data_IF_516478100896
#
_entry.id   IF_516478100896
#
_cell.length_a   1.000
_cell.length_b   1.000
_cell.length_c   1.000
_cell.angle_alpha   90.00
_cell.angle_beta   90.00
_cell.angle_gamma   90.00
#
_symmetry.space_group_name_H-M   'P 1'
#
loop_
_entity.id
_entity.type
_entity.pdbx_description
1 polymer ?
#
# COMPACT_ATOMS: atom_id res chain seq x y z
N UNK A 1 4.09 -5.20 -10.28
CA UNK A 1 4.73 -6.52 -11.42
C UNK A 1 3.47 -7.67 -11.53
N UNK A 2 2.88 -8.32 -10.03
CA UNK A 2 2.55 -9.38 -9.86
C UNK A 2 1.08 -9.30 -10.74
N UNK A 3 0.30 -7.68 -10.34
CA UNK A 3 -0.87 -7.78 -10.84
C UNK A 3 -0.99 -7.84 -12.44
N UNK A 4 0.25 -7.02 -13.22
CA UNK A 4 0.40 -7.05 -14.47
C UNK A 4 0.40 -8.64 -14.92
N UNK A 5 1.48 -9.24 -14.34
CA UNK A 5 1.60 -10.12 -15.05
C UNK A 5 0.70 -11.67 -14.76
N UNK A 6 -0.43 -11.09 -14.23
CA UNK A 6 -1.79 -12.03 -13.99
C UNK A 6 -2.57 -11.48 -14.47
N UNK A 7 -2.69 -10.52 -15.15
CA UNK A 7 -4.08 -10.06 -16.02
C UNK A 7 -4.51 -8.97 -16.10
N UNK A 8 -4.15 -8.39 -14.61
CA UNK A 8 -4.54 -7.01 -14.15
C UNK A 8 -4.05 -6.18 -14.84
N UNK A 9 -4.82 -4.76 -14.23
CA UNK A 9 -4.49 -3.50 -15.11
C UNK A 9 -3.82 -2.75 -13.75
N UNK A 10 -2.65 -2.10 -14.47
CA UNK A 10 -1.40 -1.00 -13.41
C UNK A 10 -1.43 -0.25 -14.57
N UNK A 11 -1.49 1.05 -13.59
CA UNK A 11 -1.04 2.57 -14.01
C UNK A 11 -0.58 3.11 -13.19
N UNK A 12 0.03 4.17 -13.38
CA UNK A 12 0.92 5.68 -13.00
C UNK A 12 -0.82 6.45 -11.80
N UNK A 13 -0.70 6.49 -10.95
CA UNK A 13 -1.50 7.53 -10.46
C UNK A 13 -1.33 8.38 -10.67
N UNK A 14 -3.11 9.18 -10.87
CA UNK A 14 -3.21 10.70 -11.63
C UNK A 14 -2.54 12.06 -10.46
N UNK A 15 -2.86 11.20 -9.49
CA UNK A 15 -2.78 12.30 -7.88
C UNK A 15 -0.92 12.29 -7.46
N UNK A 16 -0.13 11.34 -8.18
CA UNK A 16 1.21 11.11 -8.75
C UNK A 16 1.80 10.30 -7.84
N UNK A 17 2.60 10.40 -6.87
CA UNK A 17 3.49 9.97 -5.85
C UNK A 17 2.19 9.51 -4.68
N UNK A 18 2.65 8.62 -4.16
CA UNK A 18 1.85 8.39 -2.69
C UNK A 18 3.43 7.97 -1.96
N UNK A 19 3.56 8.64 -0.48
CA UNK A 19 4.56 8.74 0.21
C UNK A 19 4.31 9.14 1.38
N UNK A 20 4.43 8.20 2.47
CA UNK A 20 3.68 8.67 3.52
C UNK A 20 3.19 7.00 4.45
N UNK A 21 2.59 7.64 6.13
CA UNK A 21 1.35 6.35 6.52
C UNK A 21 0.13 6.50 5.68
N UNK A 22 -0.56 5.72 6.00
CA UNK A 22 -2.12 5.37 4.82
C UNK A 22 -2.64 4.86 6.15
N UNK A 23 -4.14 4.77 6.28
CA UNK A 23 -4.96 3.98 7.14
C UNK A 23 -5.49 3.30 6.13
N UNK A 24 -5.19 2.10 6.26
CA UNK A 24 -5.94 1.09 4.98
C UNK A 24 -6.69 0.17 5.92
N UNK A 25 -7.89 0.64 5.13
CA UNK A 25 -9.51 -0.26 5.63
C UNK A 25 -8.93 -1.63 5.43
N UNK A 26 -9.67 -2.81 6.11
CA UNK A 26 -9.43 -4.39 5.77
C UNK A 26 -10.95 -4.62 5.42
N UNK A 27 -11.38 -5.25 4.39
CA UNK A 27 -12.18 -5.29 3.87
C UNK A 27 -12.81 -7.15 4.30
N UNK A 28 -12.94 -7.52 5.31
CA UNK A 28 -13.11 -8.56 6.60
C UNK A 28 -14.27 -9.72 5.47
N UNK A 29 -15.09 -9.10 4.56
CA UNK A 29 -15.74 -10.30 3.68
C UNK A 29 -15.10 -11.00 2.63
N UNK A 30 -14.22 -10.49 2.38
CA UNK A 30 -12.80 -11.25 1.30
C UNK A 30 -11.96 -12.03 2.43
N UNK A 31 -11.75 -11.73 3.38
CA UNK A 31 -10.87 -12.88 4.40
C UNK A 31 -11.04 -14.47 4.66
N UNK A 32 -12.59 -14.60 4.86
CA UNK A 32 -13.47 -15.54 5.06
C UNK A 32 -13.24 -16.67 4.35
N UNK A 33 -11.93 -16.78 3.48
CA UNK A 33 -11.40 -18.00 2.53
C UNK A 33 -9.99 -17.97 2.53
N UNK A 34 -9.15 -17.09 3.65
CA UNK A 34 -7.87 -17.50 3.19
C UNK A 34 -6.64 -18.12 4.44
N UNK A 35 -6.98 -18.99 4.22
CA UNK A 35 -5.92 -19.90 5.44
C UNK A 35 -5.31 -19.21 6.36
N UNK A 36 -3.92 -18.19 5.32
CA UNK A 36 -3.07 -17.76 5.89
C UNK A 36 -3.20 -16.51 6.75
N UNK A 37 -4.47 -16.11 6.80
CA UNK A 37 -5.01 -15.02 7.29
C UNK A 37 -5.70 -15.64 8.83
N UNK A 38 -5.88 -16.79 8.62
CA UNK A 38 -7.39 -17.16 9.78
C UNK A 38 -6.15 -17.37 11.08
N UNK A 39 -4.88 -16.49 11.31
CA UNK A 39 -4.95 -16.40 12.29
C UNK A 39 -4.47 -14.81 12.40
N UNK A 40 -5.49 -14.04 11.74
CA UNK A 40 -5.37 -12.74 11.76
C UNK A 40 -7.12 -12.65 12.62
N UNK A 41 -7.76 -13.75 13.15
CA UNK A 41 -9.17 -13.43 13.70
C UNK A 41 -8.75 -12.32 14.27
N UNK A 42 -8.12 -11.61 15.15
CA UNK A 42 -7.84 -10.22 15.52
C UNK A 42 -7.59 -9.15 14.40
N UNK A 43 -7.52 -9.28 13.13
CA UNK A 43 -7.21 -8.59 12.95
C UNK A 43 -7.96 -6.93 12.88
N UNK A 44 -7.82 -5.54 13.24
CA UNK A 44 -8.35 -4.69 13.12
C UNK A 44 -8.77 -4.09 11.70
N UNK A 45 -9.70 -3.27 11.88
CA UNK A 45 -10.91 -2.88 10.87
C UNK A 45 -9.99 -2.14 10.04
N UNK A 46 -8.89 -1.42 10.29
CA UNK A 46 -7.80 -0.52 9.79
C UNK A 46 -6.64 -1.07 9.98
N UNK A 47 -5.60 -0.52 9.03
CA UNK A 47 -4.29 -0.67 9.52
C UNK A 47 -3.53 0.65 9.16
N UNK A 48 -2.32 1.49 10.08
CA UNK A 48 -1.86 2.46 10.09
C UNK A 48 -0.39 1.86 8.77
N UNK A 49 -0.08 1.72 7.67
CA UNK A 49 0.72 1.09 7.22
C UNK A 49 1.49 2.56 5.97
N UNK A 50 3.05 2.18 5.93
CA UNK A 50 3.92 3.15 5.17
C UNK A 50 3.48 2.51 3.20
N UNK A 51 3.58 3.79 3.13
CA UNK A 51 2.87 3.63 1.41
C UNK A 51 4.47 4.31 0.76
N UNK A 52 4.95 3.77 -0.68
CA UNK A 52 5.94 4.57 -1.68
C UNK A 52 5.96 4.32 -2.77
N UNK A 53 4.74 4.38 -3.37
CA UNK A 53 4.86 4.12 -4.82
C UNK A 53 3.91 5.50 -5.50
N UNK A 54 4.71 5.25 -6.90
CA UNK A 54 2.96 6.04 -8.24
C UNK A 54 2.87 5.09 -8.83
N UNK A 55 2.95 3.88 -9.45
CA UNK A 55 2.20 2.81 -10.05
C UNK A 55 0.46 2.24 -8.76
N UNK A 56 -0.39 2.04 -9.37
CA UNK A 56 -1.65 2.03 -8.33
C UNK A 56 -2.21 0.31 -9.31
N UNK A 57 -2.78 -0.57 -8.81
CA UNK A 57 -3.50 -1.29 -9.11
C UNK A 57 -5.00 -0.72 -9.73
N UNK A 58 -5.00 -0.73 -11.12
CA UNK A 58 -6.39 0.37 -11.22
C UNK A 58 -7.52 -0.96 -11.53
N UNK A 59 -7.13 -2.51 -11.94
CA UNK A 59 -7.83 -3.91 -12.08
C UNK A 59 -7.28 -4.88 -11.73
N UNK A 60 -8.09 -5.67 -10.79
CA UNK A 60 -7.25 -6.91 -10.17
C UNK A 60 -7.51 -8.09 -11.18
N UNK A 61 -6.34 -8.82 -11.16
CA UNK A 61 -7.01 -9.97 -12.07
C UNK A 61 -8.23 -10.74 -11.66
N UNK A 62 -8.77 -11.13 -12.77
CA UNK A 62 -10.19 -12.11 -12.75
C UNK A 62 -10.69 -13.14 -11.70
N UNK A 63 -9.63 -13.79 -11.19
CA UNK A 63 -9.68 -14.79 -10.12
C UNK A 63 -9.12 -13.89 -8.48
N UNK A 64 -9.27 -12.71 -8.44
CA UNK A 64 -8.48 -11.97 -7.22
C UNK A 64 -9.54 -11.31 -6.49
N UNK A 65 -9.29 -11.22 -5.68
CA UNK A 65 -10.11 -10.52 -4.58
C UNK A 65 -9.37 -9.36 -3.67
N UNK A 66 -10.17 -8.36 -3.70
CA UNK A 66 -9.92 -6.97 -3.22
C UNK A 66 -9.63 -7.54 -1.41
N UNK A 67 -8.99 -7.32 -0.78
CA UNK A 67 -8.74 -7.16 0.68
C UNK A 67 -8.33 -5.76 1.15
N UNK A 68 -8.18 -4.92 0.61
CA UNK A 68 -7.97 -4.12 1.22
C UNK A 68 -7.48 -2.42 0.43
N UNK A 69 -8.56 -1.62 0.89
CA UNK A 69 -8.43 0.05 0.29
C UNK A 69 -7.77 1.19 1.22
N UNK A 70 -7.94 2.04 0.80
CA UNK A 70 -7.52 3.57 1.33
C UNK A 70 -8.40 4.54 0.59
N UNK A 71 -7.99 5.87 1.65
CA UNK A 71 -8.31 6.87 1.02
C UNK A 71 -7.77 7.37 -0.60
N UNK A 72 -6.86 7.28 -1.09
CA UNK A 72 -6.34 7.22 -1.97
C UNK A 72 -6.03 6.35 -2.93
N UNK A 73 -6.01 5.11 -2.59
CA UNK A 73 -5.50 4.07 -3.24
C UNK A 73 -6.72 2.99 -3.12
N UNK A 74 -7.46 2.68 -4.36
CA UNK A 74 -9.06 1.62 -4.47
C UNK A 74 -7.91 -0.04 -3.90
N UNK A 75 -7.23 -0.39 -4.50
CA UNK A 75 -7.10 -1.89 -4.38
C UNK A 75 -5.69 -1.63 -3.50
N UNK A 76 -5.40 -1.75 -2.27
CA UNK A 76 -3.98 -1.72 -1.46
C UNK A 76 -3.43 -2.99 -1.51
N UNK A 77 -4.39 -3.98 -1.11
CA UNK A 77 -3.96 -5.28 -1.03
C UNK A 77 -5.03 -6.58 -1.82
N UNK A 78 -5.01 -7.11 -2.54
CA UNK A 78 -5.26 -8.23 -3.03
C UNK A 78 -5.11 -10.06 -2.91
N UNK A 79 -5.92 -10.76 -3.03
CA UNK A 79 -5.49 -12.07 -3.45
C UNK A 79 -6.24 -12.78 -4.33
N UNK A 80 -5.28 -14.27 -4.67
CA UNK A 80 -5.99 -15.43 -5.73
C UNK A 80 -5.86 -16.42 -4.91
N UNK A 81 -6.74 -17.25 -4.30
CA UNK A 81 -6.79 -18.01 -3.73
C UNK A 81 -5.82 -18.18 -2.34
N UNK A 82 -5.10 -18.63 -1.91
CA UNK A 82 -4.89 -18.91 -0.53
C UNK A 82 -3.04 -19.19 -1.38
N UNK A 83 -2.88 -18.65 -1.91
CA UNK A 83 -1.36 -18.83 -2.59
C UNK A 83 -0.54 -17.74 -3.05
N UNK A 84 -1.46 -16.64 -3.24
CA UNK A 84 -0.95 -15.20 -3.86
C UNK A 84 -1.41 -14.41 -2.96
N UNK A 85 -0.58 -13.51 -2.59
CA UNK A 85 -0.58 -12.21 -1.89
C UNK A 85 -0.26 -10.83 -2.50
N UNK A 86 -1.10 -9.84 -2.67
CA UNK A 86 -0.28 -8.52 -3.34
C UNK A 86 -0.22 -7.59 -2.41
N UNK A 87 0.56 -6.42 -2.04
CA UNK A 87 0.54 -5.70 -0.93
C UNK A 87 1.33 -4.50 -2.17
N UNK A 88 0.87 -3.38 -2.14
CA UNK A 88 1.39 -2.12 -2.54
C UNK A 88 1.84 -1.60 -1.11
N UNK A 89 1.36 -1.35 0.44
CA UNK A 89 2.21 -0.66 0.97
C UNK A 89 3.01 -2.09 1.95
N UNK A 90 4.15 -1.19 2.89
CA UNK A 90 5.32 -1.67 3.06
C UNK A 90 5.22 -2.02 4.64
N UNK A 91 4.57 -3.07 5.28
CA UNK A 91 4.81 -3.26 6.71
C UNK A 91 6.04 -3.77 7.03
N UNK A 92 6.94 -3.62 6.02
CA UNK A 92 8.56 -3.65 6.67
C UNK A 92 9.13 -2.29 6.21
N UNK A 93 8.79 -1.55 6.31
CA UNK A 93 9.18 -0.06 6.40
C UNK A 93 9.33 0.52 7.63
N UNK A 94 10.46 1.32 8.06
CA UNK A 94 10.42 2.40 9.08
C UNK A 94 10.63 3.67 8.48
N UNK A 95 10.16 4.89 9.62
CA UNK A 95 10.15 5.83 9.13
C UNK A 95 11.08 6.17 8.38
N UNK A 96 12.74 5.95 8.78
CA UNK A 96 14.11 6.24 8.53
C UNK A 96 13.93 5.55 6.94
N UNK A 97 13.52 4.03 6.96
CA UNK A 97 13.49 3.84 5.52
C UNK A 97 12.99 4.59 4.39
N UNK A 98 11.87 5.57 4.81
CA UNK A 98 10.99 6.06 4.01
C UNK A 98 11.72 7.32 3.79
N UNK A 99 12.16 7.96 4.73
CA UNK A 99 13.36 9.19 4.61
C UNK A 99 14.54 9.36 3.45
N UNK A 100 14.56 8.07 3.48
CA UNK A 100 15.72 8.05 2.95
C UNK A 100 15.31 8.01 1.59
N UNK A 101 14.57 7.30 0.84
CA UNK A 101 13.43 7.10 0.05
C UNK A 101 12.79 8.43 -0.35
N UNK A 102 12.70 9.24 0.58
CA UNK A 102 12.37 10.95 0.23
C UNK A 102 13.65 11.27 -0.71
N UNK A 103 14.49 11.01 0.12
CA UNK A 103 16.02 12.10 -0.29
C UNK A 103 16.13 11.33 -1.65
N UNK A 104 16.58 10.25 -1.68
CA UNK A 104 16.88 9.89 -3.41
C UNK A 104 15.81 10.03 -4.29
N UNK A 105 14.38 10.14 -4.25
CA UNK A 105 12.97 10.70 -4.96
C UNK A 105 13.48 12.05 -5.37
N UNK A 106 13.63 12.72 -4.33
CA UNK A 106 13.98 14.43 -4.28
C UNK A 106 15.63 14.59 -5.37
N UNK A 107 16.56 13.80 -5.02
CA UNK A 107 17.74 13.74 -5.60
C UNK A 107 17.86 13.18 -6.99
N UNK A 108 16.67 12.75 -7.82
CA UNK A 108 16.10 12.20 -9.13
C UNK A 108 15.17 13.13 -9.42
N UNK A 109 14.89 14.17 -9.31
CA UNK A 109 14.02 14.82 -9.57
C UNK A 109 12.50 14.30 -9.87
N UNK A 110 12.00 13.05 -9.35
CA UNK A 110 11.04 12.46 -9.43
C UNK A 110 9.96 12.82 -8.90
N UNK A 111 10.27 14.14 -7.57
CA UNK A 111 9.62 14.64 -6.55
C UNK A 111 9.61 15.70 -6.44
N UNK A 112 8.96 17.30 -6.45
CA UNK A 112 9.48 18.15 -5.78
C UNK A 112 9.89 18.60 -4.55
N UNK A 113 10.71 19.38 -4.21
CA UNK A 113 10.70 19.67 -2.73
C UNK A 113 10.00 19.73 -1.69
N UNK A 114 8.87 20.75 -2.38
CA UNK A 114 7.60 20.97 -1.40
C UNK A 114 6.66 19.79 -0.70
N UNK A 115 6.82 18.75 -2.46
CA UNK A 115 6.23 17.43 -2.02
C UNK A 115 6.76 16.50 -0.99
N UNK A 116 8.34 16.66 -0.96
CA UNK A 116 8.72 15.65 0.27
C UNK A 116 9.13 16.49 1.49
N UNK A 117 8.75 17.89 1.19
CA UNK A 117 8.73 18.59 3.03
C UNK A 117 7.54 18.14 3.35
N UNK A 118 6.44 18.45 2.92
CA UNK A 118 5.12 17.86 3.12
C UNK A 118 5.18 16.35 3.67
N UNK A 119 5.55 15.50 2.96
CA UNK A 119 5.46 13.93 3.30
C UNK A 119 6.31 13.96 4.53
N UNK A 120 7.14 14.50 4.79
CA UNK A 120 8.51 14.55 6.18
C UNK A 120 7.20 14.88 7.34
N UNK A 121 6.77 16.38 7.01
CA UNK A 121 6.01 16.67 8.20
C UNK A 121 4.31 15.78 8.64
N UNK A 122 3.85 15.07 7.76
CA UNK A 122 2.88 14.05 8.25
C UNK A 122 3.33 12.92 8.28
N UNK A 123 4.88 12.38 7.85
CA UNK A 123 5.39 11.37 8.61
C UNK A 123 5.41 11.64 9.97
N UNK A 124 6.27 12.82 10.69
CA UNK A 124 5.88 12.87 12.10
C UNK A 124 4.96 13.22 12.74
N UNK A 125 3.74 12.79 11.90
CA UNK A 125 2.53 13.08 12.85
C UNK A 125 2.16 11.82 13.28
N UNK A 126 2.29 10.74 12.63
CA UNK A 126 1.78 9.48 12.96
C UNK A 126 2.53 8.29 13.26
N UNK A 127 2.34 7.11 13.42
CA UNK A 127 3.07 5.91 13.69
C UNK A 127 2.39 4.75 12.80
N UNK A 128 3.22 4.16 11.79
CA UNK A 128 2.45 2.71 11.28
C UNK A 128 2.45 1.73 12.61
N UNK A 129 1.51 1.03 12.07
CA UNK A 129 1.15 -0.06 13.00
C UNK A 129 2.46 -1.09 12.79
N UNK A 130 2.61 -1.50 14.30
CA UNK A 130 3.62 -2.38 14.15
C UNK A 130 3.35 -3.59 14.91
N UNK A 131 3.74 -5.11 14.65
CA UNK A 131 3.30 -6.56 15.62
C UNK A 131 3.79 -6.27 17.07
#
# INVERSE_FOLDING_TARGET
VLCRALGGDVRKADSGWDIGIREVSILKESLTYNTFLDDLNETPSTLSIIECHQDEVWEVPKEAKVMACSDKTRVEMFTIGDHILGIQGHPEYTKDILNNLIDRLLNFTLVQRGFAEDARSELHKAEPDRK
#
